data_IF_504220152054
#
_entry.id   IF_504220152054
#
_cell.length_a   1.000
_cell.length_b   1.000
_cell.length_c   1.000
_cell.angle_alpha   90.00
_cell.angle_beta   90.00
_cell.angle_gamma   90.00
#
_symmetry.space_group_name_H-M   'P 1'
#
loop_
_entity.id
_entity.type
_entity.pdbx_description
1 polymer ?
#
# COMPACT_ATOMS: atom_id res chain seq x y z
N UNK A 1 -2.39 11.93 16.02
CA UNK A 1 -1.04 10.84 15.80
C UNK A 1 0.05 11.37 16.64
N UNK A 2 0.59 10.55 17.75
CA UNK A 2 2.03 11.43 17.29
C UNK A 2 3.29 11.11 16.79
N UNK A 3 4.51 11.61 16.76
CA UNK A 3 4.73 12.17 15.51
C UNK A 3 6.25 10.72 15.92
N UNK A 4 6.39 10.05 16.72
CA UNK A 4 7.06 8.72 17.42
C UNK A 4 6.60 7.60 16.48
N UNK A 5 4.96 7.28 17.03
CA UNK A 5 4.16 6.02 16.80
C UNK A 5 3.96 6.41 14.89
N UNK A 6 3.90 7.70 14.31
CA UNK A 6 4.01 7.51 12.71
C UNK A 6 5.46 6.93 12.29
N UNK A 7 6.57 7.17 12.73
CA UNK A 7 8.10 6.63 12.75
C UNK A 7 8.56 5.58 12.76
N UNK A 8 7.49 4.82 14.22
CA UNK A 8 8.02 3.06 13.94
C UNK A 8 6.85 2.45 13.19
N UNK A 9 5.82 2.68 12.85
CA UNK A 9 5.02 2.47 11.79
C UNK A 9 5.81 2.33 10.35
N UNK A 10 6.06 3.40 9.88
CA UNK A 10 6.66 3.56 8.93
C UNK A 10 7.84 2.34 8.49
N UNK A 11 8.75 2.06 9.80
CA UNK A 11 9.95 1.27 9.65
C UNK A 11 9.44 -0.13 9.85
N UNK A 12 7.74 -0.14 10.52
CA UNK A 12 7.85 -1.43 10.54
C UNK A 12 6.91 -2.30 9.52
N UNK A 13 6.54 -1.19 8.83
CA UNK A 13 5.54 -1.49 7.18
C UNK A 13 6.45 -1.89 6.20
N UNK A 14 7.58 -0.90 5.83
CA UNK A 14 8.95 -1.38 5.35
C UNK A 14 9.79 -2.04 5.28
N UNK A 15 10.15 -2.56 6.59
CA UNK A 15 10.77 -3.68 6.83
C UNK A 15 10.14 -5.20 7.41
N UNK A 16 8.54 -5.30 7.18
CA UNK A 16 8.24 -6.26 7.24
C UNK A 16 7.72 -6.63 5.88
N UNK A 17 7.71 -6.13 4.69
CA UNK A 17 7.36 -6.76 2.75
C UNK A 17 9.06 -7.15 3.09
N UNK A 18 9.82 -6.48 3.45
CA UNK A 18 11.30 -7.10 3.60
C UNK A 18 11.83 -8.25 3.96
N UNK A 19 11.34 -8.47 5.02
CA UNK A 19 11.74 -9.56 5.94
C UNK A 19 11.15 -11.09 5.05
N UNK A 20 9.91 -10.80 4.03
CA UNK A 20 9.21 -12.15 3.38
C UNK A 20 10.09 -12.22 1.99
N UNK A 21 11.41 -12.84 2.20
CA UNK A 21 12.21 -12.50 0.91
C UNK A 21 12.45 -14.45 0.44
N UNK A 22 11.88 -14.80 -0.95
CA UNK A 22 12.94 -15.84 -0.95
C UNK A 22 11.74 -16.53 -1.57
N UNK A 23 10.51 -16.04 -2.11
CA UNK A 23 9.54 -16.46 -3.23
C UNK A 23 9.36 -15.61 -4.42
N UNK A 24 9.27 -16.47 -5.50
CA UNK A 24 8.78 -15.01 -6.57
C UNK A 24 7.50 -14.93 -6.73
N UNK A 25 7.10 -13.49 -6.74
CA UNK A 25 5.65 -13.02 -6.89
C UNK A 25 5.53 -12.46 -5.30
N UNK A 26 6.29 -13.16 -4.18
CA UNK A 26 5.54 -12.96 -2.92
C UNK A 26 5.55 -11.72 -2.33
N UNK A 27 6.35 -10.89 -2.68
CA UNK A 27 6.50 -9.26 -2.07
C UNK A 27 5.56 -7.95 -2.92
N UNK A 28 5.42 -8.65 -4.02
CA UNK A 28 4.46 -7.78 -4.76
C UNK A 28 3.33 -7.97 -4.71
N UNK A 29 2.95 -9.52 -4.14
CA UNK A 29 1.35 -10.18 -4.05
C UNK A 29 0.91 -9.56 -2.80
N UNK A 30 1.76 -8.87 -1.65
CA UNK A 30 1.42 -8.65 -0.19
C UNK A 30 1.13 -7.80 -0.32
N UNK A 31 1.65 -6.46 -1.55
CA UNK A 31 1.53 -5.11 -1.88
C UNK A 31 0.02 -4.87 -2.10
N UNK A 32 -0.03 -5.67 -3.47
CA UNK A 32 -1.53 -5.64 -4.15
C UNK A 32 -2.80 -6.40 -2.97
N UNK A 33 -2.42 -7.27 -2.33
CA UNK A 33 -3.39 -8.23 -1.51
C UNK A 33 -3.59 -6.34 -0.19
N UNK A 34 -2.79 -5.50 0.07
CA UNK A 34 -3.23 -4.59 0.95
C UNK A 34 -3.64 -3.40 0.52
N UNK A 35 -2.99 -3.25 -0.48
CA UNK A 35 -3.48 -2.29 -1.40
C UNK A 35 -4.60 -2.23 -1.92
N UNK A 36 -5.25 -3.24 -2.56
CA UNK A 36 -6.59 -3.94 -2.58
C UNK A 36 -8.09 -3.95 -1.17
N UNK A 37 -7.40 -4.16 -0.46
CA UNK A 37 -7.72 -4.21 1.06
C UNK A 37 -8.38 -2.37 1.50
N UNK A 38 -7.36 -1.94 0.99
CA UNK A 38 -7.54 -0.63 1.65
C UNK A 38 -8.03 0.50 0.89
N UNK A 39 -8.44 0.09 -0.89
CA UNK A 39 -8.94 0.69 -1.23
C UNK A 39 -10.60 0.29 -1.74
N UNK A 40 -10.83 -0.84 -0.73
CA UNK A 40 -12.33 -1.81 -0.19
C UNK A 40 -12.47 -0.84 0.65
N UNK A 41 -12.08 -0.62 1.61
CA UNK A 41 -11.92 0.31 2.44
C UNK A 41 -12.41 1.36 2.75
N UNK A 42 -11.67 2.62 1.86
CA UNK A 42 -11.58 3.58 1.35
C UNK A 42 -13.20 3.95 0.84
N UNK A 43 -13.60 2.54 -0.22
CA UNK A 43 -15.13 2.56 -0.90
C UNK A 43 -16.02 2.86 -0.12
N UNK A 44 -15.87 1.28 1.06
CA UNK A 44 -17.04 1.65 1.58
C UNK A 44 -17.17 2.98 2.75
N UNK A 45 -15.94 3.33 3.28
CA UNK A 45 -15.79 4.58 3.84
C UNK A 45 -16.67 5.50 3.19
N UNK A 46 -16.02 6.12 2.36
CA UNK A 46 -17.30 7.12 1.58
C UNK A 46 -18.19 6.97 1.41
N UNK A 47 -19.01 5.71 1.33
CA UNK A 47 -20.44 5.66 1.16
C UNK A 47 -21.17 5.63 2.34
N UNK A 48 -20.48 4.90 3.62
CA UNK A 48 -21.18 5.28 4.74
C UNK A 48 -20.82 6.31 5.82
N UNK A 49 -20.31 7.50 5.22
CA UNK A 49 -19.73 8.61 5.87
C UNK A 49 -20.62 9.82 5.75
N UNK A 50 -21.30 10.78 5.89
CA UNK A 50 -22.40 11.83 5.78
C UNK A 50 -21.34 13.29 5.61
N UNK A 51 -19.83 13.05 6.93
CA UNK A 51 -19.19 14.33 6.45
C UNK A 51 -18.20 14.87 5.46
N UNK A 52 -18.66 15.84 4.82
CA UNK A 52 -17.59 15.94 3.48
C UNK A 52 -16.23 16.20 3.58
N UNK A 53 -15.28 16.39 4.84
CA UNK A 53 -14.47 16.78 4.90
C UNK A 53 -13.66 15.17 4.82
N UNK A 54 -14.73 14.12 5.69
CA UNK A 54 -13.86 12.97 5.86
C UNK A 54 -14.07 12.11 4.17
N UNK A 55 -14.63 12.36 3.32
CA UNK A 55 -15.11 11.64 2.34
C UNK A 55 -13.87 12.17 1.69
N UNK A 56 -13.44 13.56 1.94
CA UNK A 56 -12.33 14.19 0.59
C UNK A 56 -11.10 13.31 1.20
N UNK A 57 -10.75 13.23 2.56
CA UNK A 57 -9.30 12.27 3.03
C UNK A 57 -9.53 10.80 2.80
N UNK A 58 -10.53 10.51 2.40
CA UNK A 58 -10.47 8.87 1.67
C UNK A 58 -10.61 9.03 -0.13
N UNK A 59 -10.94 9.84 -0.41
CA UNK A 59 -11.11 10.46 -1.68
C UNK A 59 -9.14 10.48 -1.80
N UNK A 60 -8.77 11.17 -1.49
CA UNK A 60 -7.15 11.45 -2.01
C UNK A 60 -6.56 10.16 -1.39
N UNK A 61 -6.50 9.35 -0.31
CA UNK A 61 -6.53 7.89 -0.39
C UNK A 61 -6.42 6.59 -1.64
N UNK A 62 -8.15 7.00 -1.99
CA UNK A 62 -7.99 6.48 -3.53
C UNK A 62 -6.87 6.79 -4.52
N UNK A 63 -7.01 8.02 -4.76
CA UNK A 63 -5.51 8.50 -5.81
C UNK A 63 -4.38 7.98 -5.55
N UNK A 64 -3.89 7.68 -4.31
CA UNK A 64 -2.52 7.20 -4.74
C UNK A 64 -2.77 5.86 -4.41
N UNK A 65 -3.67 5.05 -4.02
CA UNK A 65 -3.66 3.75 -3.66
C UNK A 65 -3.66 2.83 -5.32
N UNK A 66 -4.87 3.54 -6.03
CA UNK A 66 -5.36 2.90 -7.46
C UNK A 66 -3.84 2.82 -8.57
N UNK A 67 -3.15 4.08 -8.20
CA UNK A 67 -1.64 3.72 -8.97
C UNK A 67 -0.80 2.85 -8.10
N UNK A 68 -0.35 2.68 -6.87
CA UNK A 68 0.25 1.48 -6.61
C UNK A 68 -0.23 0.50 -6.59
N UNK A 69 -1.88 0.02 -6.71
CA UNK A 69 -2.19 -1.27 -6.99
C UNK A 69 -1.78 -1.68 -8.44
N UNK A 70 -1.96 -0.54 -9.39
CA UNK A 70 -2.10 -1.25 -10.64
C UNK A 70 -0.60 -1.12 -11.35
N UNK A 71 -0.20 -0.43 -10.74
CA UNK A 71 1.68 -0.65 -11.01
C UNK A 71 1.96 -1.74 -10.35
N UNK A 72 1.87 -2.46 -9.21
CA UNK A 72 2.09 -3.91 -8.10
C UNK A 72 1.82 -4.72 -9.28
N UNK A 73 0.52 -4.75 -9.54
CA UNK A 73 -0.37 -5.80 -10.53
C UNK A 73 0.62 -5.77 -11.99
N UNK A 74 0.75 -5.00 -12.52
CA UNK A 74 1.97 -4.85 -14.00
C UNK A 74 2.68 -5.85 -13.39
N UNK A 75 3.79 -5.22 -11.96
CA UNK A 75 5.10 -5.50 -11.70
C UNK A 75 4.86 -7.03 -11.37
N UNK A 76 4.09 -7.87 -10.73
CA UNK A 76 3.51 -9.04 -10.80
C UNK A 76 3.32 -10.07 -11.98
N UNK A 77 3.12 -9.22 -12.96
CA UNK A 77 3.05 -9.98 -14.30
C UNK A 77 4.33 -10.86 -14.27
N UNK A 78 5.24 -9.57 -14.34
CA UNK A 78 6.77 -10.14 -14.81
C UNK A 78 7.54 -10.74 -13.94
N UNK A 79 6.90 -10.69 -12.59
CA UNK A 79 7.97 -11.09 -11.60
C UNK A 79 7.19 -12.48 -10.63
N UNK A 80 6.12 -12.96 -11.49
CA UNK A 80 5.22 -14.08 -11.11
C UNK A 80 6.34 -15.36 -12.03
N UNK A 81 5.69 -16.52 -10.90
CA UNK A 81 6.76 -17.34 -11.18
C UNK A 81 6.82 -18.03 -12.74
N UNK A 82 8.15 -18.69 -13.13
CA UNK A 82 9.38 -18.03 -13.21
C UNK A 82 9.61 -16.79 -13.51
N UNK A 83 9.98 -15.89 -12.47
CA UNK A 83 9.94 -14.48 -12.62
C UNK A 83 11.14 -14.05 -13.63
N UNK A 84 10.66 -13.12 -14.90
CA UNK A 84 11.62 -12.69 -15.20
C UNK A 84 12.25 -11.24 -14.53
N UNK A 85 11.89 -10.84 -13.82
CA UNK A 85 12.29 -9.53 -12.61
C UNK A 85 12.08 -9.18 -11.58
N UNK A 86 13.42 -9.26 -10.98
CA UNK A 86 13.30 -8.94 -9.59
C UNK A 86 12.68 -7.35 -8.93
N UNK A 87 12.19 -7.61 -8.07
CA UNK A 87 11.48 -6.14 -7.54
C UNK A 87 12.38 -5.40 -6.39
N UNK A 88 13.23 -6.06 -6.25
CA UNK A 88 14.45 -5.52 -5.25
C UNK A 88 13.99 -4.58 -3.88
N UNK A 89 14.51 -3.91 -3.13
CA UNK A 89 14.40 -3.11 -2.00
C UNK A 89 13.78 -2.01 -2.34
N UNK A 90 14.63 -1.51 -3.89
CA UNK A 90 13.68 0.40 -4.24
C UNK A 90 12.13 -0.08 -4.00
N UNK A 91 11.41 -1.06 -4.67
CA UNK A 91 10.15 -0.83 -4.50
C UNK A 91 9.24 -1.25 -3.03
N UNK A 92 10.13 -1.97 -2.72
CA UNK A 92 9.81 -2.30 -0.97
C UNK A 92 9.66 -1.42 -0.59
N UNK A 93 10.59 -0.28 -0.22
CA UNK A 93 10.49 1.23 -0.14
C UNK A 93 9.51 2.02 -0.28
N UNK A 94 9.15 1.76 -1.62
CA UNK A 94 8.44 2.71 -2.53
C UNK A 94 6.94 2.60 -2.20
N UNK A 95 6.82 1.15 -1.79
CA UNK A 95 4.92 0.56 -1.26
C UNK A 95 4.96 0.62 0.21
N UNK A 96 5.88 0.45 0.68
CA UNK A 96 5.85 0.54 2.27
C UNK A 96 5.52 2.27 2.60
N UNK A 97 6.23 2.93 1.53
CA UNK A 97 6.34 4.34 2.22
C UNK A 97 4.73 4.81 1.63
N UNK A 98 4.26 4.30 0.58
CA UNK A 98 3.28 4.99 -0.45
C UNK A 98 2.04 4.45 0.60
N UNK A 99 1.56 3.62 1.42
CA UNK A 99 0.90 2.56 1.88
C UNK A 99 0.90 3.33 3.40
N UNK A 100 2.54 4.04 4.14
CA UNK A 100 2.24 4.85 4.77
C UNK A 100 1.69 6.12 5.09
N UNK A 101 2.15 7.08 3.96
CA UNK A 101 1.28 8.15 3.76
C UNK A 101 0.05 8.01 3.50
N UNK A 102 -0.44 6.83 3.04
CA UNK A 102 -2.54 6.91 2.94
C UNK A 102 -3.12 6.72 4.05
N UNK A 103 -2.78 5.63 4.59
CA UNK A 103 -2.94 5.77 6.03
C UNK A 103 -3.18 7.03 6.89
N UNK A 104 -1.40 7.92 7.20
CA UNK A 104 -1.75 9.19 7.71
C UNK A 104 -2.64 10.33 6.80
N UNK A 105 -3.39 10.37 5.70
CA UNK A 105 -3.72 10.88 5.20
C UNK A 105 -5.46 10.79 5.09
N UNK A 106 -5.76 9.92 5.07
CA UNK A 106 -6.41 8.88 5.02
C UNK A 106 -7.39 8.63 6.76
N UNK A 107 -6.67 9.18 7.48
CA UNK A 107 -7.35 9.69 8.77
C UNK A 107 -7.61 7.89 9.57
N UNK A 108 -6.80 6.58 9.14
CA UNK A 108 -7.27 5.63 9.64
C UNK A 108 -5.81 4.97 10.35
#
# INVERSE_FOLDING_TARGET
>A
MSKLYIGFLALFCTNSIKYHTGVNGLKAGQVAVISFAVLIYNIIQIGSSTNPKYQLDHAFSIILVQPLLTTTLALISFNWYPASVFVGDTYTYFAGTTLLVVGILGNF
#
